data_IF_611510509804
#
_entry.id   IF_611510509804
#
_cell.length_a   1.000
_cell.length_b   1.000
_cell.length_c   1.000
_cell.angle_alpha   90.00
_cell.angle_beta   90.00
_cell.angle_gamma   90.00
#
_symmetry.space_group_name_H-M   'P 1'
#
loop_
_entity.id
_entity.type
_entity.pdbx_description
1 polymer ?
#
# COMPACT_ATOMS: atom_id res chain seq x y z
N UNK A 1 30.57 -11.62 -42.11
CA UNK A 1 29.68 -11.41 -41.31
C UNK A 1 29.67 -10.05 -41.10
N UNK A 2 28.35 -9.09 -41.54
CA UNK A 2 28.37 -7.76 -41.07
C UNK A 2 27.50 -7.82 -39.80
N UNK A 3 27.77 -7.02 -38.72
CA UNK A 3 26.52 -6.81 -37.30
C UNK A 3 25.99 -5.95 -37.62
N UNK A 4 24.27 -6.03 -37.51
CA UNK A 4 23.55 -4.81 -37.09
C UNK A 4 23.60 -4.37 -35.77
N UNK A 5 23.31 -3.33 -35.64
CA UNK A 5 22.96 -1.95 -34.49
C UNK A 5 22.02 -2.39 -34.15
N UNK A 6 21.76 -3.23 -32.99
CA UNK A 6 20.25 -2.98 -32.05
C UNK A 6 20.20 -1.63 -31.06
N UNK A 7 19.04 -0.85 -31.27
CA UNK A 7 18.86 0.36 -30.35
C UNK A 7 17.35 -0.47 -29.24
N UNK A 8 17.93 0.02 -28.39
CA UNK A 8 17.45 -0.56 -26.90
C UNK A 8 16.54 0.97 -26.46
N UNK A 9 15.43 0.80 -27.15
CA UNK A 9 14.23 2.22 -26.76
C UNK A 9 13.77 1.90 -25.35
N UNK A 10 14.47 1.27 -24.47
CA UNK A 10 14.04 1.12 -22.82
C UNK A 10 14.91 2.05 -21.97
N UNK A 11 13.79 3.13 -21.41
CA UNK A 11 14.51 3.99 -20.23
C UNK A 11 15.50 2.86 -18.99
N UNK A 12 16.12 3.22 -18.96
CA UNK A 12 17.41 2.64 -17.69
C UNK A 12 15.51 2.75 -16.63
N UNK A 13 15.89 1.81 -15.55
CA UNK A 13 15.01 1.76 -14.50
C UNK A 13 15.83 3.01 -13.86
N UNK A 14 14.79 3.74 -12.50
CA UNK A 14 14.70 5.01 -11.91
C UNK A 14 16.02 3.92 -11.18
N UNK A 15 16.93 4.71 -9.94
CA UNK A 15 17.70 4.30 -9.40
C UNK A 15 16.85 4.03 -7.58
N UNK A 16 16.96 3.18 -6.80
CA UNK A 16 16.25 2.77 -6.32
C UNK A 16 16.59 3.53 -4.54
N UNK A 17 15.37 3.70 -4.62
CA UNK A 17 15.27 4.55 -3.51
C UNK A 17 14.46 3.37 -2.27
N UNK A 18 15.87 2.81 -1.22
CA UNK A 18 15.51 2.23 -0.60
C UNK A 18 15.65 3.22 0.73
N UNK A 19 14.23 3.97 0.84
CA UNK A 19 14.05 5.41 2.15
C UNK A 19 13.16 4.37 3.14
N UNK A 20 13.26 3.96 4.40
CA UNK A 20 12.33 3.50 5.08
C UNK A 20 11.14 4.17 5.20
N UNK A 21 10.64 5.37 4.57
CA UNK A 21 9.70 6.69 5.01
C UNK A 21 10.46 6.72 6.32
N UNK A 22 9.24 7.98 7.17
CA UNK A 22 9.41 8.97 8.14
C UNK A 22 8.82 7.37 9.27
N UNK A 23 9.70 7.71 10.57
CA UNK A 23 9.22 6.57 11.81
C UNK A 23 7.84 6.97 11.81
N UNK A 24 7.56 5.36 12.29
CA UNK A 24 6.23 5.55 12.85
C UNK A 24 6.06 5.40 14.34
N UNK A 25 6.94 5.70 15.26
CA UNK A 25 7.68 5.79 16.26
C UNK A 25 6.88 4.79 17.64
N UNK A 26 5.59 4.62 18.57
CA UNK A 26 5.63 3.51 18.83
C UNK A 26 4.39 2.95 18.71
N UNK A 27 4.16 1.56 18.35
CA UNK A 27 3.09 1.06 18.06
C UNK A 27 2.46 0.91 19.26
N UNK A 28 2.50 1.21 20.46
CA UNK A 28 1.11 0.42 21.12
C UNK A 28 0.65 2.11 21.20
N UNK A 29 -0.61 1.52 21.21
CA UNK A 29 -1.88 2.46 21.31
C UNK A 29 -2.16 3.34 19.65
N UNK A 30 -1.53 2.83 18.85
CA UNK A 30 -1.57 3.39 17.40
C UNK A 30 -2.28 3.21 16.74
N UNK A 31 -2.89 3.97 15.55
CA UNK A 31 -3.98 3.61 14.55
C UNK A 31 -3.19 2.81 13.24
N UNK A 32 -2.98 1.77 13.37
CA UNK A 32 -2.53 1.53 12.10
C UNK A 32 -3.48 1.07 10.85
N UNK A 33 -3.54 1.78 9.82
CA UNK A 33 -4.25 1.27 8.52
C UNK A 33 -3.50 0.48 7.80
N UNK A 34 -4.51 -0.73 7.22
CA UNK A 34 -3.89 -1.26 6.13
C UNK A 34 -4.92 -1.18 4.67
N UNK A 35 -4.47 -0.31 3.98
CA UNK A 35 -4.99 -0.81 2.78
C UNK A 35 -5.13 -1.66 1.61
N UNK A 36 -5.96 -2.24 0.62
CA UNK A 36 -5.95 -3.10 0.17
C UNK A 36 -6.44 -3.35 -0.81
N UNK A 37 -6.52 -3.76 -2.19
CA UNK A 37 -7.22 -4.41 -3.54
C UNK A 37 -7.82 -5.80 -3.16
N UNK A 38 -8.75 -6.16 -3.47
CA UNK A 38 -9.25 -7.19 -3.35
C UNK A 38 -8.95 -8.22 -5.22
N UNK A 39 -8.21 -7.78 -5.82
CA UNK A 39 -7.32 -8.83 -6.59
C UNK A 39 -6.32 -9.21 -6.26
N UNK A 40 -5.62 -9.87 -5.05
CA UNK A 40 -4.56 -10.26 -4.79
C UNK A 40 -5.05 -11.14 -3.94
N UNK A 41 -5.25 -11.95 -3.77
CA UNK A 41 -5.16 -13.26 -2.71
C UNK A 41 -4.52 -13.49 -1.77
N UNK A 42 -3.58 -13.47 -2.50
CA UNK A 42 -2.10 -13.96 -1.44
C UNK A 42 -2.04 -12.53 -0.40
N UNK A 43 -1.87 -11.18 -1.10
CA UNK A 43 -2.36 -10.09 0.07
C UNK A 43 -3.01 -10.56 1.46
N UNK A 44 -3.96 -11.26 1.50
CA UNK A 44 -5.01 -11.66 2.61
C UNK A 44 -3.97 -12.33 3.50
N UNK A 45 -3.17 -13.31 2.95
CA UNK A 45 -2.20 -14.14 4.25
C UNK A 45 -1.26 -13.40 4.91
N UNK A 46 -0.31 -12.28 3.99
CA UNK A 46 0.38 -11.35 4.82
C UNK A 46 -0.09 -10.01 5.26
N UNK A 47 -1.37 -9.87 5.12
CA UNK A 47 -2.18 -9.29 5.80
C UNK A 47 -2.51 -9.78 7.41
N UNK A 48 -3.10 -11.00 6.93
CA UNK A 48 -3.25 -11.45 8.88
C UNK A 48 -1.97 -11.82 9.84
N UNK A 49 -0.85 -11.99 9.15
CA UNK A 49 0.50 -11.81 9.88
C UNK A 49 0.51 -10.73 10.38
N UNK A 50 0.81 -9.64 9.84
CA UNK A 50 0.93 -8.33 9.85
C UNK A 50 -0.64 -7.71 10.85
N UNK A 51 -1.71 -7.84 11.05
CA UNK A 51 -2.90 -7.59 11.63
C UNK A 51 -2.26 -8.53 13.36
N UNK A 52 -1.88 -9.22 13.29
CA UNK A 52 -1.59 -9.99 14.54
C UNK A 52 -0.71 -9.69 15.24
N UNK A 53 0.50 -9.67 13.93
CA UNK A 53 1.93 -8.38 15.01
C UNK A 53 1.95 -7.15 15.32
N UNK A 54 0.78 -6.42 14.55
CA UNK A 54 0.62 -5.31 14.94
C UNK A 54 -0.44 -4.76 16.41
N UNK A 55 -1.33 -5.88 16.78
CA UNK A 55 -2.03 -5.89 17.48
C UNK A 55 -1.37 -6.75 18.73
N UNK A 56 -0.11 -7.30 18.32
CA UNK A 56 0.31 -8.08 19.65
C UNK A 56 1.60 -6.69 20.27
N UNK A 57 1.92 -5.75 19.30
CA UNK A 57 2.42 -4.65 19.82
C UNK A 57 1.98 -3.58 20.31
N UNK A 58 0.50 -3.71 20.37
CA UNK A 58 -0.52 -2.73 21.06
C UNK A 58 -1.33 -1.75 19.95
N UNK A 59 -0.97 -2.11 18.83
CA UNK A 59 -1.79 -0.80 17.72
C UNK A 59 -2.98 -1.41 17.76
N UNK A 60 -3.90 -0.50 16.96
CA UNK A 60 -5.35 -0.68 16.50
C UNK A 60 -5.24 -1.07 15.38
N UNK A 61 -5.88 -1.80 14.31
CA UNK A 61 -5.59 -2.18 12.89
C UNK A 61 -7.05 -1.70 12.47
N UNK A 62 -6.89 -1.40 11.36
CA UNK A 62 -7.94 -0.86 10.37
C UNK A 62 -7.98 -1.08 8.85
N UNK A 63 -8.16 -2.16 8.33
CA UNK A 63 -8.41 -2.68 7.44
C UNK A 63 -9.02 -1.97 6.02
N UNK A 64 -8.85 -1.29 5.08
CA UNK A 64 -9.55 -0.61 3.90
C UNK A 64 -9.47 -1.12 2.92
N UNK A 65 -10.85 -1.43 2.16
CA UNK A 65 -10.58 -2.59 0.57
C UNK A 65 -10.37 -1.28 0.18
N UNK A 66 -9.95 -0.98 -1.03
CA UNK A 66 -10.09 0.05 -2.06
C UNK A 66 -11.20 -0.46 -3.15
N UNK A 67 -12.34 0.52 -3.58
CA UNK A 67 -13.16 0.44 -4.64
C UNK A 67 -12.63 0.19 -5.72
N UNK A 68 -13.51 1.41 -6.96
CA UNK A 68 -13.58 1.61 -8.41
C UNK A 68 -12.74 3.25 -7.99
N UNK A 69 -12.51 3.33 -9.38
CA UNK A 69 -11.48 4.65 -9.72
C UNK A 69 -12.48 5.93 -10.44
N UNK A 70 -13.47 5.22 -11.05
CA UNK A 70 -14.06 5.81 -12.03
C UNK A 70 -15.94 5.89 -11.42
N UNK A 71 -16.51 6.67 -11.78
CA UNK A 71 -17.68 7.42 -12.01
C UNK A 71 -17.99 7.65 -10.15
N UNK A 72 -19.51 7.37 -10.00
CA UNK A 72 -19.90 7.60 -8.78
C UNK A 72 -19.30 6.81 -7.63
N UNK A 73 -18.87 5.18 -8.14
CA UNK A 73 -18.25 4.71 -7.42
C UNK A 73 -16.73 5.40 -6.72
N UNK A 74 -16.04 5.92 -8.07
CA UNK A 74 -14.39 6.67 -7.90
C UNK A 74 -14.77 7.53 -6.60
N UNK A 75 -15.64 8.48 -6.64
CA UNK A 75 -16.52 9.50 -5.92
C UNK A 75 -16.44 8.83 -4.49
N UNK A 76 -16.80 8.15 -4.38
CA UNK A 76 -17.20 7.32 -3.15
C UNK A 76 -16.31 6.98 -2.44
N UNK A 77 -15.21 5.83 -3.35
CA UNK A 77 -13.87 5.16 -3.05
C UNK A 77 -12.76 6.44 -2.88
N UNK A 78 -12.88 7.76 -3.24
CA UNK A 78 -12.15 8.72 -2.49
C UNK A 78 -12.19 9.29 -1.44
N UNK A 79 -13.74 9.58 -1.49
CA UNK A 79 -14.45 9.59 -0.09
C UNK A 79 -14.21 8.75 1.23
N UNK A 80 -14.07 7.57 1.21
CA UNK A 80 -13.54 6.31 2.13
C UNK A 80 -12.56 6.37 2.02
N UNK A 81 -11.36 6.75 1.25
CA UNK A 81 -10.03 7.50 1.46
C UNK A 81 -9.50 8.30 2.21
N UNK A 82 -10.29 9.44 2.03
CA UNK A 82 -9.92 10.78 2.75
C UNK A 82 -10.34 10.07 4.50
N UNK A 83 -11.31 9.39 4.75
CA UNK A 83 -12.04 8.84 6.05
C UNK A 83 -10.96 8.29 6.81
N UNK A 84 -10.72 7.16 6.07
CA UNK A 84 -9.70 6.03 6.11
C UNK A 84 -7.92 7.22 6.63
N UNK A 85 -8.03 8.13 5.76
CA UNK A 85 -6.56 8.53 6.27
C UNK A 85 -6.53 9.52 7.43
N UNK A 86 -7.55 10.04 8.03
CA UNK A 86 -8.27 11.31 8.87
C UNK A 86 -8.02 9.76 10.22
N UNK A 87 -8.84 9.01 10.57
CA UNK A 87 -8.57 8.05 10.65
C UNK A 87 -7.43 7.14 11.32
N UNK A 88 -6.21 7.00 10.79
CA UNK A 88 -4.74 6.35 11.13
C UNK A 88 -3.61 7.19 11.37
N UNK A 89 -3.01 6.91 11.96
CA UNK A 89 -1.74 7.27 12.57
C UNK A 89 -0.44 7.23 11.78
N UNK A 90 -0.30 5.56 11.17
CA UNK A 90 0.07 5.25 9.86
C UNK A 90 -0.22 4.18 9.18
N UNK A 91 0.15 4.30 7.49
CA UNK A 91 -0.75 3.21 6.77
C UNK A 91 -0.02 2.43 5.89
N UNK A 92 0.15 0.84 5.83
CA UNK A 92 0.59 0.11 5.36
C UNK A 92 -0.51 -0.13 3.92
N UNK A 93 0.05 0.16 2.83
CA UNK A 93 -0.20 0.60 1.51
C UNK A 93 0.31 -0.84 0.54
N UNK A 94 -0.92 -1.80 -0.04
CA UNK A 94 -0.85 -2.55 -0.67
C UNK A 94 -0.52 -1.96 -1.81
N UNK A 95 0.58 -2.44 -2.61
CA UNK A 95 0.72 -1.45 -4.04
C UNK A 95 0.48 -2.40 -5.08
N UNK A 96 -0.85 -2.42 -5.35
CA UNK A 96 -1.21 -2.84 -6.90
C UNK A 96 -1.18 -1.35 -7.65
N UNK A 97 0.14 -1.15 -7.85
CA UNK A 97 0.05 0.18 -8.70
C UNK A 97 0.15 -0.17 -9.96
#
# INVERSE_FOLDING_TARGET
MQRIRVLDPTAPPPELMNDPGPPAGSLSGARVGIRFDRTWQSFFHVMDEWERGLREAGASVHPWEAGSRVGEEGERTRRGLADFVEGIDVAIVGLGN
#
